data_IF_884445999338
#
_entry.id   IF_884445999338
#
_cell.length_a   1.000
_cell.length_b   1.000
_cell.length_c   1.000
_cell.angle_alpha   90.00
_cell.angle_beta   90.00
_cell.angle_gamma   90.00
#
_symmetry.space_group_name_H-M   'P 1'
#
loop_
_entity.id
_entity.type
_entity.pdbx_description
1 polymer ?
#
# COMPACT_ATOMS: atom_id res chain seq x y z
N UNK A 1 16.59 -10.13 -19.52
CA UNK A 1 16.08 -10.02 -19.19
C UNK A 1 15.51 -9.75 -18.42
N UNK A 2 15.78 -9.54 -18.25
CA UNK A 2 15.89 -9.39 -17.71
C UNK A 2 15.40 -8.98 -17.24
N UNK A 3 15.66 -9.15 -16.93
CA UNK A 3 15.57 -8.95 -16.59
C UNK A 3 14.98 -8.28 -15.57
N UNK A 4 14.99 -8.16 -15.43
CA UNK A 4 14.18 -8.19 -15.25
C UNK A 4 14.38 -7.26 -14.48
N UNK A 5 14.35 -7.75 -14.17
CA UNK A 5 14.80 -7.32 -13.81
C UNK A 5 14.42 -6.61 -13.02
N UNK A 6 14.50 -6.21 -12.67
CA UNK A 6 14.79 -5.61 -12.54
C UNK A 6 14.42 -4.91 -12.37
N UNK A 7 13.97 -5.55 -11.96
CA UNK A 7 13.70 -5.02 -11.67
C UNK A 7 13.36 -4.08 -10.87
N UNK A 8 13.68 -5.14 -9.83
CA UNK A 8 13.57 -3.96 -8.46
C UNK A 8 14.23 -2.79 -8.83
N UNK A 9 13.53 -2.47 -9.46
CA UNK A 9 14.32 -1.14 -9.61
C UNK A 9 14.16 0.56 -8.71
N UNK A 10 14.88 1.41 -8.85
CA UNK A 10 14.55 2.38 -8.17
C UNK A 10 13.20 3.06 -8.21
N UNK A 11 12.61 2.64 -9.75
CA UNK A 11 11.03 3.19 -10.11
C UNK A 11 9.90 2.64 -8.89
N UNK A 12 10.60 1.12 -8.21
CA UNK A 12 9.41 0.40 -7.39
C UNK A 12 8.59 1.71 -6.85
N UNK A 13 8.98 2.21 -5.67
CA UNK A 13 8.86 3.37 -4.82
C UNK A 13 7.33 3.98 -5.46
N UNK A 14 7.37 4.02 -6.77
CA UNK A 14 6.20 5.01 -6.89
C UNK A 14 5.08 3.93 -7.53
N UNK A 15 5.54 2.94 -8.30
CA UNK A 15 4.91 2.11 -8.39
C UNK A 15 3.59 1.27 -7.10
N UNK A 16 5.01 0.91 -6.00
CA UNK A 16 4.26 0.63 -4.71
C UNK A 16 3.19 1.75 -4.03
N UNK A 17 3.30 2.84 -4.23
CA UNK A 17 2.49 4.09 -3.78
C UNK A 17 1.01 3.84 -4.88
N UNK A 18 1.18 3.63 -6.07
CA UNK A 18 0.16 3.37 -6.91
C UNK A 18 -0.88 2.20 -6.63
N UNK A 19 -0.02 1.17 -6.57
CA UNK A 19 -0.69 0.26 -5.70
C UNK A 19 -1.58 -0.02 -4.85
N UNK A 20 -0.49 0.73 -3.55
CA UNK A 20 -1.59 0.74 -2.48
C UNK A 20 -2.38 2.11 -2.34
N UNK A 21 -2.29 3.43 -3.23
CA UNK A 21 -3.77 3.68 -3.45
C UNK A 21 -4.73 3.46 -4.11
N UNK A 22 -4.60 2.38 -5.09
CA UNK A 22 -5.45 1.79 -5.33
C UNK A 22 -6.76 1.13 -4.53
N UNK A 23 -5.32 0.21 -4.06
CA UNK A 23 -6.38 -0.88 -2.95
C UNK A 23 -6.97 0.19 -1.88
N UNK A 24 -6.97 1.67 -1.25
CA UNK A 24 -7.32 2.57 -0.23
C UNK A 24 -7.96 3.08 -1.30
N UNK A 25 -8.59 3.30 -2.36
CA UNK A 25 -9.52 3.80 -2.81
C UNK A 25 -10.82 2.94 -3.48
N UNK A 26 -10.12 2.07 -3.97
CA UNK A 26 -11.49 1.01 -4.50
C UNK A 26 -11.10 0.10 -4.17
N UNK A 27 -12.74 -0.69 -3.60
CA UNK A 27 -12.37 -1.77 -2.62
C UNK A 27 -12.38 -2.69 -3.46
N UNK A 28 -12.38 -2.88 -4.51
CA UNK A 28 -12.04 -3.88 -5.87
C UNK A 28 -10.65 -4.35 -6.39
N UNK A 29 -9.65 -3.32 -5.56
CA UNK A 29 -8.84 -3.27 -6.25
C UNK A 29 -8.08 -4.69 -5.27
N UNK A 30 -8.31 -4.72 -4.11
CA UNK A 30 -7.54 -5.48 -2.98
C UNK A 30 -7.77 -6.50 -3.07
N UNK A 31 -8.90 -7.40 -3.37
CA UNK A 31 -8.53 -9.27 -3.84
C UNK A 31 -8.29 -9.04 -5.03
N UNK A 32 -7.63 -8.31 -6.13
CA UNK A 32 -6.92 -8.72 -6.90
C UNK A 32 -5.37 -9.02 -6.54
N UNK A 33 -5.27 -7.56 -5.87
CA UNK A 33 -3.31 -7.46 -5.18
C UNK A 33 -3.58 -8.65 -4.46
N UNK A 34 -4.35 -9.12 -3.66
CA UNK A 34 -3.95 -9.49 -2.27
C UNK A 34 -3.83 -11.39 -2.69
N UNK A 35 -4.36 -11.91 -4.44
CA UNK A 35 -3.83 -12.91 -4.54
C UNK A 35 -2.55 -12.73 -5.28
N UNK A 36 -1.56 -12.06 -5.40
CA UNK A 36 -0.50 -12.25 -6.28
C UNK A 36 0.89 -11.62 -5.39
N UNK A 37 0.56 -10.12 -4.77
CA UNK A 37 1.41 -10.17 -3.56
C UNK A 37 1.36 -10.44 -2.31
N UNK A 38 2.94 -10.32 -1.66
CA UNK A 38 2.95 -10.44 -0.10
C UNK A 38 3.34 -9.31 0.30
N UNK A 39 3.31 -8.85 1.19
CA UNK A 39 4.35 -7.78 2.01
C UNK A 39 5.68 -7.83 1.41
N UNK A 40 6.56 -8.70 1.90
CA UNK A 40 7.51 -9.34 1.59
C UNK A 40 8.12 -8.66 -0.05
N UNK A 41 7.50 -8.84 -0.40
CA UNK A 41 7.40 -8.56 -2.05
C UNK A 41 7.46 -6.47 -2.35
N UNK A 42 7.08 -5.86 -1.84
CA UNK A 42 7.19 -4.36 -1.09
C UNK A 42 8.60 -3.98 -0.96
N UNK A 43 9.63 -3.17 -2.12
CA UNK A 43 10.67 -2.48 -1.62
C UNK A 43 10.72 -1.90 -0.47
N UNK A 44 10.18 -0.88 -0.39
CA UNK A 44 10.39 0.31 0.73
C UNK A 44 9.98 -0.40 1.88
N UNK A 45 10.13 -0.56 3.16
CA UNK A 45 9.49 -1.53 4.05
C UNK A 45 8.18 -0.07 4.83
N UNK A 46 8.16 0.97 4.13
CA UNK A 46 7.29 1.59 4.89
C UNK A 46 5.53 0.86 4.05
N UNK A 47 6.20 0.53 3.13
CA UNK A 47 4.54 -0.05 2.21
C UNK A 47 4.48 -1.40 2.37
N UNK A 48 5.78 -2.35 2.84
CA UNK A 48 5.21 -3.65 3.95
C UNK A 48 4.58 -3.31 4.89
N UNK A 49 4.96 -2.79 5.59
CA UNK A 49 3.93 -2.35 6.89
C UNK A 49 2.77 -2.02 6.73
N UNK A 50 2.30 -0.92 5.74
CA UNK A 50 0.87 -0.84 5.11
C UNK A 50 0.34 -1.75 4.63
N UNK A 51 0.98 -2.48 3.77
CA UNK A 51 0.29 -3.34 3.14
C UNK A 51 0.22 -4.57 3.68
N UNK A 52 1.09 -4.63 4.71
CA UNK A 52 0.70 -6.02 5.67
C UNK A 52 -0.78 -5.69 6.27
N UNK A 53 -1.03 -4.36 6.88
CA UNK A 53 -2.24 -4.22 7.41
C UNK A 53 -3.28 -4.43 6.78
N UNK A 54 -3.11 -3.64 5.66
CA UNK A 54 -3.97 -4.08 4.94
C UNK A 54 -4.47 -5.64 4.51
N UNK A 55 -3.60 -5.73 4.07
CA UNK A 55 -3.68 -7.86 3.99
C UNK A 55 -4.10 -8.48 5.02
N UNK A 56 -3.95 -8.05 6.14
CA UNK A 56 -4.52 -8.79 7.20
C UNK A 56 -6.43 -8.40 7.62
N UNK A 57 -6.35 -7.07 7.01
CA UNK A 57 -7.94 -5.91 7.74
C UNK A 57 -8.46 -6.69 6.15
N UNK A 58 -8.41 -7.53 4.79
CA UNK A 58 -9.16 -7.96 4.05
C UNK A 58 -9.45 -9.21 4.36
N UNK A 59 -8.78 -10.02 4.64
CA UNK A 59 -8.72 -11.49 5.57
C UNK A 59 -9.69 -11.43 6.15
N UNK A 60 -9.52 -10.16 7.25
CA UNK A 60 -10.51 -10.38 8.47
C UNK A 60 -11.95 -9.78 7.82
N UNK A 61 -11.97 -8.97 6.89
CA UNK A 61 -13.12 -9.04 5.83
C UNK A 61 -13.51 -7.42 6.74
N UNK A 62 -12.37 -6.71 7.24
CA UNK A 62 -12.83 -5.47 7.26
C UNK A 62 -12.54 -4.48 6.33
N UNK A 63 -13.42 -3.50 6.10
CA UNK A 63 -13.43 -1.88 5.31
C UNK A 63 -11.98 -1.22 5.15
N UNK A 64 -11.60 -1.41 4.30
CA UNK A 64 -10.20 -0.88 3.81
C UNK A 64 -10.69 0.67 3.36
N UNK A 65 -9.82 2.01 4.11
CA UNK A 65 -9.70 3.08 3.57
C UNK A 65 -8.23 3.48 4.49
N UNK A 66 -8.39 4.92 3.98
CA UNK A 66 -7.48 5.31 4.74
C UNK A 66 -7.40 5.51 6.02
N UNK A 67 -8.68 5.75 6.59
CA UNK A 67 -9.24 6.05 8.35
C UNK A 67 -9.21 4.66 9.22
N UNK A 68 -9.23 3.69 8.07
CA UNK A 68 -9.42 2.33 8.71
C UNK A 68 -7.90 1.86 8.91
N UNK A 69 -7.15 1.89 7.53
CA UNK A 69 -6.01 1.45 7.40
C UNK A 69 -5.02 2.20 8.78
N UNK A 70 -4.91 3.53 9.15
CA UNK A 70 -4.60 4.23 9.76
C UNK A 70 -4.67 3.85 11.24
N UNK A 71 -6.27 3.32 11.38
CA UNK A 71 -6.32 2.74 12.80
C UNK A 71 -5.95 1.80 13.40
N UNK A 72 -5.66 1.31 12.11
CA UNK A 72 -5.38 -0.44 12.19
C UNK A 72 -3.63 -0.21 12.61
N UNK A 73 -3.32 0.51 12.14
CA UNK A 73 -1.59 0.60 12.22
C UNK A 73 -1.37 1.29 13.61
N UNK A 74 -2.48 2.30 13.78
CA UNK A 74 -1.80 2.59 15.36
C UNK A 74 -2.22 1.42 16.26
N UNK A 75 -3.50 0.97 15.84
CA UNK A 75 -3.71 0.05 16.99
C UNK A 75 -2.52 -1.32 16.96
N UNK A 76 -1.68 -1.36 15.82
CA UNK A 76 -0.24 -2.44 16.27
C UNK A 76 0.59 -1.81 16.68
N UNK A 77 0.64 -0.36 16.85
CA UNK A 77 1.80 0.60 16.89
C UNK A 77 2.63 0.67 16.30
N UNK A 78 2.31 0.82 14.78
CA UNK A 78 3.27 0.58 13.76
C UNK A 78 3.43 1.95 12.94
N UNK A 79 2.12 2.98 13.26
CA UNK A 79 1.94 4.58 12.44
C UNK A 79 2.79 4.78 12.04
N UNK A 80 3.85 4.80 13.12
CA UNK A 80 5.30 6.07 12.79
C UNK A 80 6.30 5.05 12.07
N UNK A 81 6.48 3.55 12.00
CA UNK A 81 6.99 2.90 11.15
C UNK A 81 6.36 3.25 9.57
N UNK A 82 4.91 3.25 9.46
CA UNK A 82 4.60 3.55 8.25
C UNK A 82 4.55 4.80 7.67
N UNK A 83 5.27 5.60 8.33
CA UNK A 83 5.52 6.99 8.16
C UNK A 83 4.55 7.96 8.42
N UNK A 84 3.67 7.70 9.43
CA UNK A 84 3.20 8.58 10.66
C UNK A 84 1.77 8.37 9.71
N UNK A 85 0.79 9.88 9.97
CA UNK A 85 -0.70 9.80 9.02
C UNK A 85 -0.14 9.99 7.82
N UNK A 86 0.96 10.81 7.06
CA UNK A 86 1.26 10.92 5.90
C UNK A 86 1.53 9.51 5.34
N UNK A 87 2.25 9.20 5.76
CA UNK A 87 2.60 7.72 5.26
C UNK A 87 1.40 6.97 4.73
N UNK A 88 -0.10 7.36 4.85
CA UNK A 88 -1.00 6.31 3.84
C UNK A 88 -1.65 7.16 3.19
N UNK A 89 -1.54 8.44 3.57
CA UNK A 89 -2.02 9.42 2.90
C UNK A 89 -1.58 9.91 1.24
N UNK A 90 -0.34 9.78 1.32
CA UNK A 90 0.86 9.59 0.05
C UNK A 90 0.68 8.84 -0.95
N UNK A 91 0.39 7.77 -0.73
CA UNK A 91 0.02 6.63 -1.92
C UNK A 91 -1.24 7.24 -2.70
N UNK A 92 -2.25 7.78 -1.89
CA UNK A 92 -3.38 8.41 -2.24
C UNK A 92 -3.28 9.44 -2.52
N UNK A 93 -2.31 10.62 -2.24
CA UNK A 93 -2.22 11.67 -2.85
C UNK A 93 -1.19 11.39 -4.21
N UNK A 94 -0.42 10.50 -4.23
CA UNK A 94 0.23 10.73 -5.49
C UNK A 94 -0.65 9.53 -6.91
N UNK A 95 -1.22 8.98 -6.59
CA UNK A 95 -2.54 8.28 -6.99
C UNK A 95 -3.33 9.59 -7.67
N UNK A 96 -3.77 10.23 -6.98
CA UNK A 96 -4.89 11.35 -6.99
C UNK A 96 -3.88 12.49 -8.25
N UNK A 97 -2.43 12.23 -8.08
CA UNK A 97 -2.03 13.44 -8.90
C UNK A 97 -1.32 13.18 -9.89
N UNK A 98 -1.71 11.71 -10.62
CA UNK A 98 -1.55 11.32 -12.09
C UNK A 98 -2.84 11.79 -12.60
N UNK A 99 -3.54 12.00 -12.28
CA UNK A 99 -5.05 12.36 -12.76
C UNK A 99 -4.54 13.28 -13.43
N UNK A 100 -5.31 13.74 -15.11
CA UNK A 100 -5.19 15.16 -16.07
C UNK A 100 -5.46 16.10 -15.20
N UNK A 101 -4.29 16.45 -14.92
CA UNK A 101 -5.50 18.43 -14.79
C UNK A 101 -5.55 19.69 -15.63
#
# INVERSE_FOLDING_TARGET
>A
MMNTENRVSPQAPEIEEAILGACLIEQEAMPLVADKLRPEMFYVLRHQIIYAAMLAMYQAGTKIDILTVKEELSHRGKLEEAGGPYGITQPVSYTHLTLPT
#
